data_IF_589138542484
#
_entry.id   IF_589138542484
#
_cell.length_a   1.000
_cell.length_b   1.000
_cell.length_c   1.000
_cell.angle_alpha   90.00
_cell.angle_beta   90.00
_cell.angle_gamma   90.00
#
_symmetry.space_group_name_H-M   'P 1'
#
loop_
_entity.id
_entity.type
_entity.pdbx_description
1 polymer ?
#
# COMPACT_ATOMS: atom_id res chain seq x y z
N UNK A 1 16.17 -72.63 7.02
CA UNK A 1 15.71 -73.05 8.50
C UNK A 1 14.72 -73.27 9.38
N UNK A 2 13.61 -73.21 8.80
CA UNK A 2 12.49 -73.64 9.75
C UNK A 2 11.48 -72.21 10.45
N UNK A 3 10.40 -71.97 9.97
CA UNK A 3 8.96 -72.72 10.19
C UNK A 3 8.60 -72.11 11.18
N UNK A 4 7.26 -71.69 11.82
CA UNK A 4 6.16 -72.05 11.38
C UNK A 4 4.94 -71.13 12.13
N UNK A 5 4.00 -70.48 11.40
CA UNK A 5 2.93 -70.92 11.30
C UNK A 5 1.39 -70.98 12.80
N UNK A 6 0.86 -70.07 12.19
CA UNK A 6 -0.60 -70.62 12.39
C UNK A 6 -1.04 -69.64 13.40
N UNK A 7 -2.65 -69.38 13.96
CA UNK A 7 -3.95 -70.10 13.41
C UNK A 7 -4.82 -68.31 13.47
N UNK A 8 -5.61 -68.25 12.48
CA UNK A 8 -7.35 -68.14 12.70
C UNK A 8 -8.29 -68.36 13.91
N UNK A 9 -8.64 -67.00 14.27
CA UNK A 9 -10.24 -67.63 14.64
C UNK A 9 -11.01 -66.24 14.36
N UNK A 10 -12.47 -66.40 13.43
CA UNK A 10 -13.52 -66.18 12.70
C UNK A 10 -14.53 -66.21 14.13
N UNK A 11 -15.52 -65.00 14.18
CA UNK A 11 -16.94 -65.54 14.48
C UNK A 11 -17.28 -64.33 14.35
N UNK A 12 -18.16 -64.09 13.33
CA UNK A 12 -19.53 -64.21 12.71
C UNK A 12 -20.47 -63.04 13.75
N UNK A 13 -21.29 -62.32 13.01
CA UNK A 13 -23.13 -61.75 13.21
C UNK A 13 -23.94 -62.52 13.51
N UNK A 14 -25.06 -62.20 14.33
CA UNK A 14 -26.70 -61.99 13.53
C UNK A 14 -27.27 -60.79 13.57
N UNK A 15 -27.62 -61.35 12.80
CA UNK A 15 -29.10 -59.89 12.49
C UNK A 15 -30.48 -60.36 13.37
N UNK A 16 -31.15 -59.55 13.36
CA UNK A 16 -32.71 -59.23 13.55
C UNK A 16 -33.59 -59.13 14.62
N UNK A 17 -34.50 -58.80 14.71
CA UNK A 17 -35.77 -57.87 13.43
C UNK A 17 -36.46 -56.82 14.22
N UNK A 18 -37.27 -55.91 13.81
CA UNK A 18 -38.64 -55.47 13.83
C UNK A 18 -39.19 -55.19 15.24
N UNK A 19 -39.66 -54.42 15.48
CA UNK A 19 -41.38 -54.01 15.60
C UNK A 19 -41.70 -52.69 16.03
N UNK A 20 -42.83 -52.14 15.29
CA UNK A 20 -43.79 -50.78 15.30
C UNK A 20 -44.80 -51.93 15.75
N UNK A 21 -46.10 -50.81 16.13
CA UNK A 21 -46.58 -49.74 16.29
C UNK A 21 -47.10 -49.45 17.41
N UNK A 22 -47.62 -48.28 18.12
CA UNK A 22 -49.01 -47.41 18.10
C UNK A 22 -49.20 -45.96 18.63
N UNK A 23 -49.67 -45.26 17.76
CA UNK A 23 -50.34 -43.80 18.57
C UNK A 23 -50.74 -43.77 19.82
N UNK A 24 -50.84 -42.57 20.56
CA UNK A 24 -51.59 -41.85 21.19
C UNK A 24 -51.57 -40.36 21.34
N UNK A 25 -52.36 -39.39 21.06
CA UNK A 25 -52.88 -38.54 20.60
C UNK A 25 -52.25 -36.90 22.21
N UNK A 26 -51.89 -35.91 21.52
CA UNK A 26 -52.54 -34.78 21.51
C UNK A 26 -51.62 -33.93 23.09
N UNK A 27 -51.55 -32.25 22.82
CA UNK A 27 -52.31 -31.41 22.17
C UNK A 27 -50.94 -30.41 22.03
N UNK A 28 -51.48 -29.61 21.12
CA UNK A 28 -50.39 -28.45 20.28
C UNK A 28 -50.29 -27.47 21.76
N UNK A 29 -49.06 -26.98 21.66
CA UNK A 29 -48.71 -25.56 22.05
C UNK A 29 -47.93 -25.05 21.18
N UNK A 30 -48.14 -23.93 20.51
CA UNK A 30 -48.35 -23.07 19.23
C UNK A 30 -46.96 -22.27 20.23
N UNK A 31 -45.83 -22.67 20.05
CA UNK A 31 -44.88 -20.91 19.99
C UNK A 31 -44.53 -20.61 18.50
N UNK A 32 -45.13 -19.24 18.49
CA UNK A 32 -44.46 -18.44 17.53
C UNK A 32 -43.28 -18.23 17.06
N UNK A 33 -42.79 -18.47 16.17
CA UNK A 33 -41.62 -18.13 15.65
C UNK A 33 -42.32 -16.79 15.21
N UNK A 34 -40.80 -15.95 15.52
CA UNK A 34 -40.85 -14.58 14.94
C UNK A 34 -39.48 -14.49 13.98
N UNK A 35 -39.83 -14.64 12.78
CA UNK A 35 -38.95 -14.61 11.76
C UNK A 35 -38.92 -13.39 11.84
N UNK A 36 -37.19 -12.82 12.00
CA UNK A 36 -36.55 -11.75 11.48
C UNK A 36 -36.21 -11.21 10.18
N UNK A 37 -37.07 -11.19 9.57
CA UNK A 37 -36.42 -10.76 8.10
C UNK A 37 -35.55 -9.51 8.11
N UNK A 38 -34.70 -10.61 7.52
CA UNK A 38 -33.50 -9.32 6.92
C UNK A 38 -34.06 -8.55 5.82
N UNK A 39 -33.90 -7.21 5.85
CA UNK A 39 -34.39 -6.71 5.16
C UNK A 39 -32.96 -5.67 4.86
N UNK A 40 -33.04 -6.63 4.13
CA UNK A 40 -32.32 -6.21 2.60
C UNK A 40 -32.73 -5.22 1.85
N UNK A 41 -32.17 -3.59 2.28
CA UNK A 41 -33.10 -2.72 1.38
C UNK A 41 -31.73 -2.46 -0.18
N UNK A 42 -32.12 -2.52 -1.13
CA UNK A 42 -31.30 -2.65 -2.21
C UNK A 42 -31.87 -1.02 -2.62
N UNK A 43 -30.67 -0.35 -2.56
CA UNK A 43 -31.30 1.08 -3.31
C UNK A 43 -31.60 0.29 -4.87
N UNK A 44 -32.63 0.88 -5.68
CA UNK A 44 -33.05 0.28 -6.84
C UNK A 44 -32.57 2.20 -7.12
N UNK A 45 -32.03 1.80 -8.24
CA UNK A 45 -31.45 3.29 -9.19
C UNK A 45 -32.63 3.70 -9.93
N UNK A 46 -32.71 5.37 -10.13
CA UNK A 46 -33.98 5.71 -10.38
C UNK A 46 -34.06 5.71 -12.29
N UNK A 47 -34.73 4.79 -12.60
CA UNK A 47 -35.12 4.78 -14.73
C UNK A 47 -34.67 6.32 -14.92
N UNK A 48 -33.79 6.45 -15.59
CA UNK A 48 -34.30 8.03 -16.14
C UNK A 48 -34.50 8.14 -17.62
N UNK A 49 -35.40 8.52 -18.05
CA UNK A 49 -35.70 8.27 -19.37
C UNK A 49 -35.06 9.43 -20.15
N UNK A 50 -35.22 9.34 -21.76
CA UNK A 50 -34.03 9.83 -22.59
C UNK A 50 -35.10 10.91 -22.86
N UNK A 51 -34.03 12.55 -22.52
CA UNK A 51 -34.57 13.88 -23.31
C UNK A 51 -34.25 15.06 -21.90
N UNK A 52 -33.12 14.93 -22.27
CA UNK A 52 -32.19 16.89 -21.87
C UNK A 52 -31.15 17.05 -21.68
N UNK A 53 -30.98 17.41 -22.58
CA UNK A 53 -28.97 17.74 -22.78
C UNK A 53 -28.18 18.00 -21.27
N UNK A 54 -27.57 16.96 -21.20
CA UNK A 54 -26.55 17.13 -19.79
C UNK A 54 -25.34 18.11 -20.04
N UNK A 55 -25.20 19.22 -19.92
CA UNK A 55 -24.09 19.99 -19.79
C UNK A 55 -23.16 19.68 -18.73
N UNK A 56 -21.62 19.43 -19.40
CA UNK A 56 -20.29 19.26 -18.90
C UNK A 56 -20.65 19.37 -17.76
N UNK A 57 -20.56 18.63 -16.21
CA UNK A 57 -20.36 18.60 -15.70
C UNK A 57 -18.72 18.66 -15.45
N UNK A 58 -17.76 19.98 -14.86
CA UNK A 58 -17.00 19.76 -14.44
C UNK A 58 -16.26 18.93 -13.37
N UNK A 59 -15.76 18.33 -12.88
CA UNK A 59 -15.28 17.50 -11.97
C UNK A 59 -14.20 18.07 -11.29
N UNK A 60 -13.82 18.77 -11.46
CA UNK A 60 -12.57 19.91 -11.24
C UNK A 60 -13.04 20.30 -9.69
N UNK A 61 -14.00 20.81 -9.10
CA UNK A 61 -14.30 21.12 -7.88
C UNK A 61 -14.55 20.37 -6.75
N UNK A 62 -14.49 18.96 -6.66
CA UNK A 62 -14.74 17.85 -5.37
C UNK A 62 -13.72 17.73 -4.89
N UNK A 63 -12.47 18.58 -4.52
CA UNK A 63 -11.40 18.60 -4.04
C UNK A 63 -10.82 20.11 -3.15
N UNK A 64 -11.89 20.86 -3.06
CA UNK A 64 -11.74 22.09 -2.41
C UNK A 64 -11.80 21.96 -1.10
N UNK A 65 -11.64 20.89 -0.39
CA UNK A 65 -12.08 20.70 1.52
C UNK A 65 -10.97 20.27 1.69
N UNK A 66 -9.82 20.05 1.42
CA UNK A 66 -8.27 20.08 1.88
C UNK A 66 -7.64 21.53 2.36
N UNK A 67 -7.13 21.50 3.36
CA UNK A 67 -6.14 23.10 3.30
C UNK A 67 -5.09 22.53 3.03
N UNK A 68 -4.79 23.12 1.93
CA UNK A 68 -3.83 23.21 0.53
C UNK A 68 -2.54 23.52 2.08
N UNK A 69 -1.78 22.20 1.98
CA UNK A 69 -0.22 22.93 2.10
C UNK A 69 0.08 23.81 1.49
N UNK A 70 0.71 25.08 1.53
CA UNK A 70 1.18 26.20 0.92
C UNK A 70 2.76 24.84 1.47
N UNK A 71 3.21 25.07 -0.16
CA UNK A 71 4.69 25.06 0.17
C UNK A 71 5.19 26.66 0.01
N UNK A 72 6.26 27.32 1.14
CA UNK A 72 7.13 28.06 0.77
C UNK A 72 7.39 28.33 -0.24
N UNK A 73 7.16 29.10 -1.04
CA UNK A 73 7.24 29.20 -2.32
C UNK A 73 8.12 30.19 -2.59
N UNK A 74 8.39 31.32 -2.06
CA UNK A 74 9.60 32.45 -1.99
C UNK A 74 11.37 31.74 -2.55
N UNK A 75 10.90 30.64 -1.98
CA UNK A 75 12.60 30.26 -2.11
C UNK A 75 12.89 29.74 -3.90
N UNK A 76 12.32 29.30 -4.17
CA UNK A 76 11.95 28.33 -5.26
C UNK A 76 12.16 29.61 -6.74
N UNK A 77 11.11 31.03 -6.68
CA UNK A 77 11.14 31.93 -7.31
C UNK A 77 12.56 32.47 -7.54
N UNK A 78 13.40 32.89 -6.50
CA UNK A 78 14.96 33.29 -6.19
C UNK A 78 15.59 32.31 -6.45
N UNK A 79 15.64 31.51 -6.87
CA UNK A 79 16.61 30.17 -7.18
C UNK A 79 16.39 29.75 -8.84
N UNK A 80 15.05 29.86 -9.19
CA UNK A 80 14.88 30.49 -11.08
C UNK A 80 14.90 31.34 -11.44
N UNK A 81 15.30 33.07 -10.78
CA UNK A 81 16.17 34.04 -10.79
C UNK A 81 17.11 34.21 -11.07
N UNK A 82 18.05 32.89 -10.27
CA UNK A 82 19.64 32.83 -10.07
C UNK A 82 19.91 32.06 -11.46
N UNK A 83 19.18 31.16 -12.00
CA UNK A 83 19.77 30.01 -12.67
C UNK A 83 19.23 30.71 -14.35
N UNK A 84 18.23 31.68 -14.22
CA UNK A 84 17.66 32.29 -15.99
C UNK A 84 19.14 33.67 -15.98
N UNK A 85 19.93 34.14 -15.14
CA UNK A 85 21.03 34.69 -15.34
C UNK A 85 22.22 34.34 -15.71
N UNK A 86 22.39 32.82 -15.91
CA UNK A 86 23.59 32.36 -16.27
C UNK A 86 23.63 31.72 -17.95
N UNK A 87 23.03 32.83 -18.38
CA UNK A 87 22.77 32.76 -20.20
C UNK A 87 23.91 33.88 -20.39
N UNK A 88 25.21 34.21 -20.07
CA UNK A 88 26.32 34.66 -20.01
C UNK A 88 27.33 34.59 -21.01
N UNK A 89 26.91 34.52 -22.14
CA UNK A 89 28.08 34.53 -23.72
C UNK A 89 29.15 35.45 -22.72
N UNK A 90 30.10 34.59 -22.66
CA UNK A 90 31.55 35.58 -22.67
C UNK A 90 31.94 36.55 -23.70
N UNK A 91 31.69 37.63 -23.97
CA UNK A 91 32.16 38.69 -24.64
C UNK A 91 33.87 39.06 -23.96
N UNK A 92 34.17 38.67 -24.34
CA UNK A 92 36.37 38.85 -24.22
C UNK A 92 36.06 40.68 -24.86
N UNK A 93 36.05 41.95 -23.40
CA UNK A 93 36.54 42.40 -23.72
C UNK A 93 37.37 43.43 -23.55
N UNK A 94 38.50 43.58 -23.98
CA UNK A 94 39.99 44.38 -23.30
C UNK A 94 39.31 45.53 -23.43
N UNK A 95 39.39 46.72 -22.07
CA UNK A 95 39.01 47.61 -21.86
C UNK A 95 37.97 48.57 -20.99
N UNK A 96 38.22 47.66 -19.57
CA UNK A 96 37.39 48.39 -18.54
C UNK A 96 38.00 50.12 -18.03
N UNK A 97 37.18 51.08 -18.94
CA UNK A 97 37.42 52.55 -17.86
C UNK A 97 36.58 52.20 -17.15
N UNK A 98 37.20 52.94 -15.95
CA UNK A 98 36.99 52.78 -14.26
C UNK A 98 35.66 54.15 -14.46
N UNK A 99 34.30 54.16 -14.01
CA UNK A 99 33.25 55.15 -13.94
C UNK A 99 33.84 56.50 -13.25
N UNK A 100 33.72 57.17 -13.80
CA UNK A 100 34.08 58.00 -12.76
C UNK A 100 34.11 58.92 -11.80
N UNK A 101 34.83 59.04 -10.75
CA UNK A 101 34.64 59.26 -9.21
C UNK A 101 33.87 60.71 -9.36
N UNK A 102 32.79 61.29 -8.93
CA UNK A 102 32.13 62.06 -8.75
C UNK A 102 32.63 63.06 -7.35
N UNK A 103 33.67 63.23 -7.49
CA UNK A 103 34.25 64.48 -6.20
C UNK A 103 33.50 65.34 -5.74
N UNK A 104 32.32 65.67 -4.93
CA UNK A 104 31.57 66.53 -4.62
C UNK A 104 32.39 67.46 -3.77
N UNK A 105 33.07 68.64 -4.42
CA UNK A 105 34.15 69.76 -3.84
C UNK A 105 32.90 70.39 -2.54
N UNK A 106 32.97 70.43 -1.70
CA UNK A 106 32.71 71.24 -0.38
C UNK A 106 33.65 71.67 0.38
N UNK A 107 34.56 72.90 -0.19
CA UNK A 107 35.69 73.43 0.53
C UNK A 107 34.76 73.32 1.78
N UNK A 108 35.45 73.01 3.07
CA UNK A 108 35.66 73.56 3.93
C UNK A 108 36.70 72.96 4.76
N UNK A 109 37.07 74.33 5.31
CA UNK A 109 38.62 74.96 6.13
C UNK A 109 39.42 73.80 6.20
N UNK A 110 41.03 74.10 5.82
CA UNK A 110 42.16 73.33 6.08
C UNK A 110 42.98 72.96 6.95
N UNK A 111 42.45 73.58 8.12
CA UNK A 111 43.06 73.48 9.41
C UNK A 111 42.86 72.70 10.61
N UNK A 112 41.50 72.15 10.26
CA UNK A 112 41.41 71.05 11.10
C UNK A 112 40.87 69.36 10.80
N UNK A 113 41.45 68.90 10.07
CA UNK A 113 41.42 67.42 9.58
C UNK A 113 43.04 66.60 9.66
N UNK A 114 43.31 66.45 10.92
CA UNK A 114 44.36 65.36 10.86
C UNK A 114 43.26 64.13 10.93
N UNK A 115 43.20 63.55 9.82
CA UNK A 115 42.75 62.45 9.58
C UNK A 115 43.73 61.20 10.08
N UNK A 116 43.48 60.18 10.91
CA UNK A 116 44.08 59.51 11.38
C UNK A 116 43.54 58.33 10.27
N UNK A 117 44.66 58.02 8.93
CA UNK A 117 44.06 57.14 8.38
C UNK A 117 44.76 56.02 8.88
N UNK A 118 43.87 55.14 9.83
CA UNK A 118 44.50 53.67 9.92
C UNK A 118 43.19 52.90 9.71
N UNK A 119 42.65 52.95 8.70
CA UNK A 119 41.82 52.13 8.08
C UNK A 119 42.61 51.19 7.10
N UNK A 120 42.88 50.20 7.02
CA UNK A 120 43.57 48.80 6.02
C UNK A 120 42.91 49.39 4.97
N UNK A 121 43.04 49.56 3.52
CA UNK A 121 42.97 49.81 2.73
C UNK A 121 42.10 49.02 2.01
N UNK A 122 40.95 48.93 1.31
CA UNK A 122 39.97 48.34 0.92
C UNK A 122 40.24 47.12 0.26
N UNK A 123 40.84 47.03 -0.59
CA UNK A 123 41.57 46.16 -1.08
C UNK A 123 42.01 44.79 -0.28
N UNK A 124 42.91 44.91 0.74
CA UNK A 124 43.29 44.29 1.70
C UNK A 124 42.03 43.24 2.53
N UNK A 125 40.71 44.12 2.70
CA UNK A 125 40.32 43.55 3.62
C UNK A 125 39.32 42.91 1.97
N UNK A 126 38.81 42.83 0.77
CA UNK A 126 38.39 42.48 -0.27
C UNK A 126 38.83 41.08 -0.45
N UNK A 127 40.42 41.62 -0.23
CA UNK A 127 41.28 40.16 -0.27
C UNK A 127 40.87 39.18 0.56
N UNK A 128 41.07 39.54 2.00
CA UNK A 128 40.77 38.88 2.77
C UNK A 128 39.51 37.70 3.11
N UNK A 129 38.64 38.78 2.47
CA UNK A 129 37.21 37.94 2.54
C UNK A 129 37.39 37.16 1.35
N UNK A 130 37.77 37.22 0.05
CA UNK A 130 38.06 36.50 -1.09
C UNK A 130 38.66 35.45 -0.84
N UNK A 131 40.07 35.02 0.07
CA UNK A 131 40.87 33.98 0.80
C UNK A 131 39.87 33.55 1.90
N UNK A 132 39.34 33.85 2.18
CA UNK A 132 38.28 33.40 3.21
C UNK A 132 37.16 32.53 2.76
N UNK A 133 36.61 32.75 1.37
CA UNK A 133 35.63 32.47 0.73
C UNK A 133 36.65 30.98 0.25
N UNK A 134 37.50 31.52 -0.43
CA UNK A 134 38.28 30.04 -1.14
C UNK A 134 38.46 28.75 -0.24
N UNK A 135 38.96 29.41 0.57
CA UNK A 135 39.26 28.25 1.90
C UNK A 135 38.23 27.33 2.61
N UNK A 136 36.70 28.38 2.53
CA UNK A 136 35.72 27.53 3.10
C UNK A 136 35.48 26.84 1.70
N UNK A 137 35.36 26.84 0.43
CA UNK A 137 34.90 26.15 -0.84
C UNK A 137 35.81 25.20 -0.78
N UNK A 138 37.10 25.20 -0.43
CA UNK A 138 37.75 23.88 -0.36
C UNK A 138 37.10 23.11 0.70
N UNK A 139 37.14 23.20 1.71
CA UNK A 139 36.56 22.80 2.89
C UNK A 139 35.80 21.64 2.77
N UNK A 140 34.27 22.60 2.07
CA UNK A 140 33.15 22.28 1.38
C UNK A 140 33.15 20.83 0.31
N UNK A 141 34.52 21.35 -0.82
CA UNK A 141 34.01 20.47 -1.85
C UNK A 141 35.24 18.83 -1.04
N UNK A 142 35.92 18.82 0.02
CA UNK A 142 36.33 18.05 0.70
C UNK A 142 35.64 17.38 1.57
N UNK A 143 34.41 17.93 1.87
CA UNK A 143 33.04 17.10 2.41
C UNK A 143 32.77 16.74 1.64
N UNK A 144 32.09 17.31 0.43
CA UNK A 144 31.17 16.25 -0.58
C UNK A 144 31.86 15.30 -0.70
N UNK A 145 33.32 15.52 -0.98
CA UNK A 145 34.31 13.89 -1.78
C UNK A 145 34.01 12.51 -0.54
N UNK A 146 34.28 13.20 0.82
CA UNK A 146 34.15 12.34 1.38
C UNK A 146 33.11 11.61 1.75
N UNK A 147 32.00 12.45 1.65
CA UNK A 147 30.76 11.72 1.74
C UNK A 147 30.07 11.36 0.33
N UNK A 148 30.76 11.18 -0.79
CA UNK A 148 30.74 10.74 -1.72
C UNK A 148 31.57 9.44 -1.84
N UNK A 149 32.44 9.51 -1.28
CA UNK A 149 33.28 8.09 -0.85
C UNK A 149 32.47 7.41 0.29
N UNK A 150 32.13 7.64 1.56
CA UNK A 150 31.59 7.28 2.17
C UNK A 150 29.90 6.73 1.66
N UNK A 151 29.17 7.29 0.82
CA UNK A 151 28.34 6.80 0.02
C UNK A 151 28.55 5.89 -0.99
N UNK A 152 29.69 5.66 -1.81
CA UNK A 152 30.29 4.84 -2.55
C UNK A 152 30.49 3.49 -1.47
N UNK A 153 31.46 3.89 -0.51
CA UNK A 153 31.64 2.39 0.42
C UNK A 153 29.89 1.72 1.06
N UNK A 154 29.37 2.73 1.37
CA UNK A 154 28.00 2.39 2.02
C UNK A 154 27.65 1.21 0.83
N UNK A 155 27.29 1.58 -0.67
CA UNK A 155 26.36 1.33 -1.54
C UNK A 155 27.31 -0.15 -1.69
N UNK A 156 28.46 -0.47 -1.82
CA UNK A 156 29.36 -1.66 -2.14
C UNK A 156 29.11 -2.18 -1.31
N UNK A 157 29.15 -2.42 0.26
CA UNK A 157 28.21 -2.85 1.80
C UNK A 157 27.58 -3.23 1.37
N UNK A 158 26.45 -2.82 0.38
CA UNK A 158 25.14 -3.20 0.32
C UNK A 158 25.00 -4.21 -1.05
N UNK A 159 25.87 -4.89 -1.33
CA UNK A 159 25.29 -5.70 -2.20
C UNK A 159 23.63 -6.21 -1.81
N UNK A 160 22.73 -5.59 -1.99
CA UNK A 160 21.52 -6.02 -1.92
C UNK A 160 21.69 -7.17 -2.97
N UNK A 161 21.17 -8.70 -2.58
CA UNK A 161 20.81 -9.08 -4.07
C UNK A 161 19.87 -9.05 -4.70
N UNK A 162 20.49 -8.74 -6.18
CA UNK A 162 19.74 -7.84 -7.25
C UNK A 162 18.41 -8.66 -7.17
N UNK A 163 17.20 -7.71 -6.72
CA UNK A 163 15.89 -8.38 -6.70
C UNK A 163 15.20 -9.35 -8.07
N UNK A 164 14.68 -10.38 -8.07
CA UNK A 164 14.50 -10.25 -9.76
C UNK A 164 12.92 -10.13 -9.72
N UNK A 165 12.41 -9.11 -10.63
CA UNK A 165 11.01 -8.79 -10.94
C UNK A 165 10.81 -9.48 -12.26
N UNK A 166 11.56 -9.71 -12.96
CA UNK A 166 11.48 -10.91 -14.06
C UNK A 166 9.91 -10.92 -13.59
N UNK A 167 9.64 -12.26 -13.05
CA UNK A 167 8.26 -12.71 -12.43
C UNK A 167 6.56 -11.52 -12.67
N UNK A 168 6.98 -10.74 -12.13
CA UNK A 168 6.33 -9.99 -11.95
C UNK A 168 5.40 -9.27 -13.02
N UNK A 169 6.29 -9.03 -14.13
CA UNK A 169 5.64 -8.50 -15.26
C UNK A 169 6.14 -9.25 -16.64
N UNK A 170 6.08 -10.32 -16.77
CA UNK A 170 5.47 -11.47 -17.65
C UNK A 170 4.85 -11.13 -18.38
N UNK A 171 4.36 -10.75 -19.65
CA UNK A 171 3.60 -10.28 -20.27
C UNK A 171 2.55 -11.70 -20.93
N UNK A 172 1.04 -11.29 -21.02
CA UNK A 172 0.25 -12.35 -21.34
C UNK A 172 0.84 -12.95 -23.00
N UNK A 173 0.37 -13.59 -23.11
CA UNK A 173 0.08 -14.07 -24.28
C UNK A 173 -0.62 -14.12 -25.22
N UNK A 174 -0.87 -14.06 -26.37
CA UNK A 174 -1.99 -13.51 -27.17
C UNK A 174 -3.56 -14.38 -26.98
N UNK A 175 -2.57 -15.31 -26.61
CA UNK A 175 -3.96 -16.07 -26.17
C UNK A 175 -4.96 -15.89 -24.50
N UNK A 176 -3.74 -15.36 -23.37
CA UNK A 176 -4.34 -15.04 -22.53
C UNK A 176 -4.70 -13.42 -22.69
N UNK A 177 -4.41 -12.60 -23.36
CA UNK A 177 -4.95 -11.11 -23.66
C UNK A 177 -6.55 -11.65 -24.36
N UNK A 178 -6.51 -12.59 -25.20
CA UNK A 178 -8.14 -12.96 -25.34
C UNK A 178 -9.23 -13.46 -24.93
N UNK A 179 -8.89 -14.04 -23.77
CA UNK A 179 -9.21 -14.78 -22.87
C UNK A 179 -9.74 -13.54 -22.11
N UNK A 180 -8.85 -12.79 -21.66
CA UNK A 180 -9.18 -11.34 -20.45
C UNK A 180 -9.96 -10.54 -21.33
N UNK A 181 -9.94 -10.34 -22.62
CA UNK A 181 -10.45 -9.55 -23.47
C UNK A 181 -11.86 -10.11 -23.30
N UNK A 182 -12.33 -11.73 -23.97
CA UNK A 182 -13.67 -12.09 -23.61
C UNK A 182 -15.00 -11.87 -22.31
N UNK A 183 -13.86 -12.35 -21.15
CA UNK A 183 -14.28 -11.91 -19.54
C UNK A 183 -14.89 -10.78 -19.83
N UNK A 184 -13.60 -9.31 -20.16
CA UNK A 184 -13.97 -8.45 -19.59
C UNK A 184 -15.28 -7.36 -20.32
N UNK A 185 -15.31 -7.83 -22.01
CA UNK A 185 -15.60 -7.18 -22.98
C UNK A 185 -16.45 -8.47 -23.67
N UNK A 186 -16.71 -9.44 -23.75
CA UNK A 186 -17.36 -10.54 -23.98
C UNK A 186 -19.14 -9.94 -23.59
N UNK A 187 -19.81 -10.75 -24.82
CA UNK A 187 -21.68 -11.20 -24.68
C UNK A 187 -22.00 -11.84 -23.41
N UNK A 188 -21.19 -12.36 -22.89
CA UNK A 188 -22.23 -13.28 -22.19
C UNK A 188 -23.26 -13.03 -21.01
N UNK A 189 -23.86 -13.57 -20.31
CA UNK A 189 -24.58 -12.92 -19.10
C UNK A 189 -23.93 -12.32 -18.00
N UNK A 190 -24.31 -11.26 -17.41
CA UNK A 190 -23.44 -10.64 -16.69
C UNK A 190 -23.80 -11.71 -15.07
N UNK A 191 -24.95 -12.09 -15.02
CA UNK A 191 -24.85 -13.45 -13.93
C UNK A 191 -24.14 -14.58 -14.08
N UNK A 192 -23.24 -14.78 -14.96
CA UNK A 192 -22.39 -16.38 -15.26
C UNK A 192 -21.08 -16.14 -14.84
N UNK A 193 -21.45 -17.12 -13.57
CA UNK A 193 -20.09 -17.08 -12.91
C UNK A 193 -19.04 -17.41 -13.77
N UNK A 194 -17.96 -16.75 -13.61
CA UNK A 194 -16.40 -17.02 -14.37
C UNK A 194 -15.57 -17.82 -13.08
N UNK A 195 -15.45 -17.52 -12.46
CA UNK A 195 -14.75 -18.23 -11.33
C UNK A 195 -15.07 -18.53 -10.12
N UNK A 196 -15.27 -19.82 -9.54
CA UNK A 196 -16.01 -19.79 -8.11
C UNK A 196 -14.50 -20.96 -7.67
N UNK A 197 -14.20 -20.26 -6.36
CA UNK A 197 -13.21 -20.43 -5.84
C UNK A 197 -13.89 -21.39 -4.56
N UNK A 198 -13.85 -22.89 -4.51
CA UNK A 198 -14.78 -23.51 -3.63
C UNK A 198 -14.16 -23.36 -2.11
N UNK A 199 -12.92 -23.50 -1.68
CA UNK A 199 -12.43 -23.55 -0.80
C UNK A 199 -12.94 -22.03 0.31
N UNK A 200 -12.97 -21.21 -0.39
CA UNK A 200 -13.33 -20.01 0.51
C UNK A 200 -15.02 -19.56 0.06
N UNK A 201 -15.35 -20.03 -1.01
CA UNK A 201 -16.84 -19.83 -1.28
C UNK A 201 -17.14 -18.40 -1.88
N UNK A 202 -16.08 -18.09 -2.83
CA UNK A 202 -16.53 -16.80 -3.10
C UNK A 202 -16.51 -16.69 -4.89
N UNK A 203 -18.05 -16.58 -5.28
CA UNK A 203 -17.85 -16.68 -7.11
C UNK A 203 -17.58 -15.11 -7.37
N UNK A 204 -16.99 -15.35 -8.80
CA UNK A 204 -16.66 -13.91 -9.27
C UNK A 204 -17.76 -14.44 -10.69
N UNK A 205 -18.46 -13.20 -11.04
CA UNK A 205 -19.27 -13.55 -12.18
C UNK A 205 -18.91 -12.39 -12.64
N UNK A 206 -19.41 -12.43 -14.39
CA UNK A 206 -19.09 -12.03 -15.67
C UNK A 206 -19.14 -10.02 -15.29
N UNK A 207 -20.59 -9.58 -14.23
CA UNK A 207 -20.17 -8.51 -14.26
C UNK A 207 -19.36 -8.03 -12.72
N UNK A 208 -19.17 -8.64 -11.95
CA UNK A 208 -17.95 -8.40 -10.82
C UNK A 208 -16.62 -8.55 -11.40
N UNK A 209 -16.60 -8.80 -12.46
CA UNK A 209 -14.66 -8.84 -13.49
C UNK A 209 -14.86 -7.54 -14.17
N UNK A 210 -16.24 -6.90 -14.02
CA UNK A 210 -16.17 -5.19 -15.15
C UNK A 210 -15.53 -4.30 -13.77
N UNK A 211 -14.88 -4.63 -13.03
CA UNK A 211 -14.36 -3.99 -11.68
C UNK A 211 -12.69 -3.73 -12.00
N UNK A 212 -12.29 -5.23 -13.12
CA UNK A 212 -10.57 -4.84 -13.12
C UNK A 212 -10.65 -4.21 -14.67
N UNK A 213 -11.99 -3.99 -15.00
CA UNK A 213 -11.76 -2.72 -16.71
C UNK A 213 -11.15 -1.44 -15.69
N UNK A 214 -10.00 -0.66 -16.98
CA UNK A 214 -9.65 0.27 -17.22
C UNK A 214 -10.70 1.53 -16.19
N UNK A 215 -10.11 2.37 -15.40
CA UNK A 215 -11.04 3.43 -14.65
C UNK A 215 -12.33 2.96 -13.85
N UNK A 216 -12.04 1.96 -13.30
CA UNK A 216 -13.03 1.10 -12.58
C UNK A 216 -12.30 0.80 -10.85
N UNK A 217 -12.95 1.11 -10.02
CA UNK A 217 -12.77 0.81 -8.33
C UNK A 217 -13.09 -0.91 -8.37
N UNK A 218 -12.44 -1.37 -7.61
CA UNK A 218 -12.35 -2.78 -7.18
C UNK A 218 -13.37 -3.01 -6.13
N UNK A 219 -14.14 -4.30 -6.42
CA UNK A 219 -14.69 -4.43 -5.66
C UNK A 219 -14.36 -5.31 -4.28
N UNK A 220 -15.02 -5.70 -3.42
CA UNK A 220 -15.16 -6.67 -2.02
C UNK A 220 -14.50 -8.30 -3.30
N UNK A 221 -15.13 -8.97 -3.28
CA UNK A 221 -15.08 -9.88 -4.07
C UNK A 221 -14.02 -10.49 -4.94
N UNK A 222 -13.73 -9.52 -5.39
CA UNK A 222 -12.23 -9.58 -6.53
C UNK A 222 -11.52 -9.57 -6.04
N UNK A 223 -11.05 -8.67 -4.33
CA UNK A 223 -10.22 -8.40 -3.76
C UNK A 223 -9.74 -9.37 -2.78
N UNK A 224 -10.75 -10.12 -2.26
CA UNK A 224 -10.51 -11.23 -1.14
C UNK A 224 -10.58 -12.56 -1.66
N UNK A 225 -10.71 -12.98 -3.16
CA UNK A 225 -10.55 -13.90 -3.89
C UNK A 225 -9.25 -14.14 -4.07
N UNK A 226 -8.39 -12.71 -4.42
CA UNK A 226 -6.89 -12.55 -4.85
C UNK A 226 -6.40 -12.98 -3.90
N UNK A 227 -6.55 -12.16 -2.44
CA UNK A 227 -5.98 -12.64 -1.31
C UNK A 227 -6.44 -14.31 -1.37
N UNK A 228 -7.11 -14.99 -1.29
CA UNK A 228 -6.93 -16.17 -0.91
C UNK A 228 -5.76 -17.15 -2.20
N UNK A 229 -5.44 -16.50 -3.25
CA UNK A 229 -4.97 -17.50 -3.95
C UNK A 229 -3.71 -16.97 -3.66
N UNK A 230 -3.29 -15.48 -3.30
CA UNK A 230 -1.83 -15.13 -2.36
C UNK A 230 -1.70 -15.97 -1.69
N UNK A 231 -2.46 -16.43 -0.59
CA UNK A 231 -2.50 -17.52 0.65
C UNK A 231 -1.86 -18.97 -0.12
N UNK A 232 -2.73 -19.41 -1.33
CA UNK A 232 -2.52 -20.62 -1.55
C UNK A 232 -1.32 -20.94 -2.42
N UNK A 233 -0.89 -19.47 -2.80
CA UNK A 233 0.62 -19.17 -3.45
C UNK A 233 1.64 -19.55 -2.22
N UNK A 234 1.68 -18.71 -1.14
CA UNK A 234 2.47 -19.38 -0.04
C UNK A 234 2.46 -20.19 0.19
N UNK A 235 1.64 -21.31 -0.11
CA UNK A 235 1.25 -22.78 0.65
C UNK A 235 1.95 -23.51 -0.25
N UNK A 236 1.72 -23.06 -1.46
CA UNK A 236 2.59 -23.96 -2.13
C UNK A 236 3.93 -24.11 -2.49
N UNK A 237 4.25 -22.71 -2.17
CA UNK A 237 5.88 -22.53 -2.40
C UNK A 237 6.87 -21.75 -1.02
N UNK A 238 6.29 -22.09 0.09
CA UNK A 238 6.69 -21.83 1.40
C UNK A 238 8.16 -21.65 1.61
N UNK A 239 9.01 -21.74 1.00
CA UNK A 239 10.75 -21.76 0.93
C UNK A 239 10.73 -19.94 -0.03
N UNK A 240 9.92 -20.03 -0.83
CA UNK A 240 10.11 -18.75 -1.69
C UNK A 240 9.07 -17.49 -1.54
N UNK A 241 7.86 -17.77 -0.66
CA UNK A 241 7.48 -16.56 -0.34
C UNK A 241 7.40 -16.58 1.61
N UNK A 242 7.34 -15.19 1.93
CA UNK A 242 7.18 -14.98 2.98
C UNK A 242 5.80 -15.84 3.93
N UNK A 243 6.01 -16.31 5.30
CA UNK A 243 5.00 -16.66 6.13
C UNK A 243 3.93 -15.32 6.33
N UNK A 244 2.85 -15.05 5.46
CA UNK A 244 2.08 -13.99 5.89
C UNK A 244 0.33 -14.53 6.03
N UNK A 245 -0.17 -13.32 6.85
CA UNK A 245 -1.46 -13.27 6.99
C UNK A 245 -2.44 -12.83 6.44
N UNK A 246 -3.17 -13.20 5.60
CA UNK A 246 -3.89 -11.76 4.96
C UNK A 246 -5.51 -11.73 5.29
N UNK A 247 -6.01 -10.89 6.10
CA UNK A 247 -7.04 -10.49 6.10
C UNK A 247 -8.15 -10.25 5.14
N UNK A 248 -9.25 -10.41 4.89
CA UNK A 248 -10.33 -10.22 4.26
C UNK A 248 -10.54 -8.84 4.57
N UNK A 249 -11.65 -8.24 3.55
CA UNK A 249 -11.87 -6.43 3.56
C UNK A 249 -12.57 -6.35 4.44
N UNK A 250 -13.09 -6.76 5.53
CA UNK A 250 -14.12 -6.53 6.33
C UNK A 250 -13.77 -6.63 7.57
N UNK A 251 -12.53 -7.13 8.39
CA UNK A 251 -11.80 -7.79 9.12
C UNK A 251 -11.18 -6.07 9.96
N UNK A 252 -11.01 -4.77 9.31
CA UNK A 252 -10.63 -3.82 10.06
C UNK A 252 -12.16 -3.60 10.41
N UNK A 253 -12.70 -3.00 9.68
CA UNK A 253 -14.45 -2.55 9.64
C UNK A 253 -15.20 -2.57 10.55
N UNK A 254 -14.94 -4.24 10.72
CA UNK A 254 -15.54 -5.23 11.66
C UNK A 254 -14.75 -4.93 13.30
N UNK A 255 -13.48 -4.52 13.23
CA UNK A 255 -12.74 -4.57 14.16
C UNK A 255 -12.57 -3.26 14.98
N UNK A 256 -12.59 -2.41 14.35
CA UNK A 256 -12.56 -0.61 14.52
C UNK A 256 -13.74 0.37 13.88
N UNK A 257 -14.23 0.23 13.01
CA UNK A 257 -15.58 0.57 12.56
C UNK A 257 -16.91 0.65 13.10
N UNK A 258 -17.09 -0.43 14.30
CA UNK A 258 -18.48 -0.47 14.90
C UNK A 258 -19.03 0.39 15.55
N UNK A 259 -20.47 0.49 15.99
CA UNK A 259 -21.55 1.33 16.38
C UNK A 259 -20.44 1.53 18.13
N UNK A 260 -19.44 0.90 18.68
CA UNK A 260 -18.98 1.29 19.87
C UNK A 260 -17.61 1.61 20.06
N UNK A 261 -17.08 1.32 18.64
CA UNK A 261 -15.51 1.70 18.13
C UNK A 261 -14.35 0.60 18.12
N UNK A 262 -13.83 0.01 18.48
CA UNK A 262 -12.99 -0.97 18.68
C UNK A 262 -13.32 -2.38 19.27
N UNK A 263 -13.31 -3.32 18.70
CA UNK A 263 -14.31 -4.44 19.18
C UNK A 263 -13.67 -6.03 19.09
N UNK A 264 -12.74 -6.04 19.76
CA UNK A 264 -11.80 -7.31 19.67
C UNK A 264 -12.56 -8.58 19.81
N UNK A 265 -14.01 -8.89 20.42
CA UNK A 265 -14.51 -9.83 20.04
C UNK A 265 -15.22 -10.12 19.15
N UNK A 266 -15.93 -9.06 18.50
CA UNK A 266 -16.66 -9.83 16.94
C UNK A 266 -15.15 -10.26 16.12
N UNK A 267 -13.83 -10.35 16.12
CA UNK A 267 -13.19 -10.63 15.32
C UNK A 267 -12.17 -12.07 15.89
N UNK A 268 -12.19 -12.00 17.12
CA UNK A 268 -11.13 -13.09 17.79
C UNK A 268 -11.63 -14.59 17.07
N UNK A 269 -12.94 -14.97 17.03
CA UNK A 269 -13.04 -16.10 16.29
C UNK A 269 -12.07 -16.51 14.77
N UNK A 270 -11.81 -15.44 14.34
CA UNK A 270 -11.34 -15.35 13.18
C UNK A 270 -10.15 -16.14 12.60
N UNK A 271 -9.56 -16.03 13.71
CA UNK A 271 -8.25 -16.18 14.36
C UNK A 271 -7.69 -17.70 15.24
N UNK A 272 -8.69 -18.21 14.93
CA UNK A 272 -8.25 -19.73 16.18
C UNK A 272 -7.28 -20.57 15.76
N UNK A 273 -6.67 -21.16 16.01
CA UNK A 273 -5.04 -22.46 15.92
C UNK A 273 -6.69 -23.26 14.96
N UNK A 274 -7.50 -24.12 15.79
CA UNK A 274 -8.70 -25.02 14.65
C UNK A 274 -8.92 -24.30 13.58
N UNK A 275 -8.79 -23.08 12.95
CA UNK A 275 -9.51 -22.66 12.04
C UNK A 275 -8.23 -22.29 10.74
N UNK A 276 -6.91 -21.83 11.69
CA UNK A 276 -5.82 -21.13 10.91
C UNK A 276 -5.00 -22.31 10.31
N UNK A 277 -4.35 -23.12 11.40
CA UNK A 277 -3.24 -23.85 12.08
C UNK A 277 -2.18 -23.53 11.95
N UNK A 278 -2.30 -22.09 12.53
CA UNK A 278 -0.88 -21.30 13.22
C UNK A 278 -1.63 -20.16 14.10
N UNK A 279 -0.63 -19.88 14.59
CA UNK A 279 -0.49 -18.19 15.49
C UNK A 279 -0.36 -17.35 14.82
N UNK A 280 -1.43 -16.29 14.94
CA UNK A 280 -0.78 -14.85 13.82
C UNK A 280 0.73 -14.40 14.03
N UNK A 281 1.48 -14.37 15.42
CA UNK A 281 3.00 -14.15 15.74
C UNK A 281 3.98 -15.02 15.07
N UNK A 282 3.55 -16.09 14.60
CA UNK A 282 4.58 -16.87 13.85
C UNK A 282 4.55 -16.15 12.75
N UNK A 283 3.55 -15.57 12.06
CA UNK A 283 3.97 -15.07 10.63
C UNK A 283 5.00 -13.80 10.55
N UNK A 284 5.76 -13.60 9.42
CA UNK A 284 6.79 -12.94 9.46
C UNK A 284 5.60 -11.02 9.07
N UNK A 285 4.90 -11.48 8.40
CA UNK A 285 3.56 -10.58 7.76
C UNK A 285 2.42 -11.00 7.83
N UNK A 286 1.47 -9.56 8.48
CA UNK A 286 0.44 -9.82 8.54
C UNK A 286 -0.05 -8.30 7.45
N UNK A 287 -1.34 -8.75 6.83
CA UNK A 287 -1.99 -7.69 5.88
C UNK A 287 -3.50 -7.45 6.39
N UNK A 288 -3.61 -6.43 6.32
CA UNK A 288 -4.77 -5.90 6.68
C UNK A 288 -5.31 -4.47 5.66
N UNK A 289 -6.40 -5.20 5.14
CA UNK A 289 -6.64 -4.26 4.14
C UNK A 289 -7.92 -2.97 4.66
N UNK A 290 -7.85 -1.68 4.27
CA UNK A 290 -8.14 -0.90 5.01
C UNK A 290 -9.13 -0.34 4.04
N UNK A 291 -10.71 -0.41 4.39
CA UNK A 291 -11.62 0.43 3.10
C UNK A 291 -12.18 1.59 4.37
N UNK A 292 -11.45 2.78 3.74
CA UNK A 292 -11.86 3.97 3.85
C UNK A 292 -13.01 4.52 3.05
N UNK A 293 -13.90 5.08 3.30
CA UNK A 293 -15.18 5.29 2.33
C UNK A 293 -15.15 5.00 0.93
N UNK A 294 -14.63 5.29 0.27
CA UNK A 294 -14.40 4.79 -1.34
C UNK A 294 -13.21 5.00 -1.68
N UNK A 295 -11.79 4.73 -0.59
CA UNK A 295 -10.49 4.74 -1.19
C UNK A 295 -10.06 2.96 -0.19
N UNK A 296 -9.25 2.84 -0.78
CA UNK A 296 -8.33 1.37 -0.53
C UNK A 296 -6.81 1.64 0.11
N UNK A 297 -6.63 1.43 1.09
CA UNK A 297 -5.24 1.71 2.10
C UNK A 297 -4.81 -0.08 2.32
N UNK A 298 -3.59 -0.13 2.74
CA UNK A 298 -3.20 -1.29 3.25
C UNK A 298 -2.86 -0.96 4.53
N UNK A 299 -2.62 -1.55 5.82
CA UNK A 299 -1.98 -1.41 6.75
C UNK A 299 -1.47 -3.01 6.81
N UNK A 300 -0.16 -3.33 8.00
CA UNK A 300 1.09 -4.14 7.70
C UNK A 300 1.34 -4.37 9.03
N UNK A 301 0.78 -5.29 9.73
CA UNK A 301 1.72 -6.02 11.43
C UNK A 301 2.96 -6.69 10.47
N UNK A 302 4.43 -6.16 10.70
CA UNK A 302 5.75 -6.69 10.45
C UNK A 302 5.99 -6.95 11.42
N UNK A 303 5.80 -8.65 12.02
CA UNK A 303 5.66 -9.16 13.15
C UNK A 303 7.49 -8.83 13.05
N UNK A 304 8.35 -9.73 12.34
CA UNK A 304 9.55 -10.22 11.93
C UNK A 304 10.83 -8.19 12.67
N UNK A 305 10.17 -7.71 11.87
CA UNK A 305 10.89 -6.40 11.92
C UNK A 305 10.01 -5.54 13.47
N UNK A 306 9.21 -6.40 14.24
CA UNK A 306 8.19 -5.30 15.25
C UNK A 306 7.51 -3.82 14.57
N UNK A 307 7.35 -4.02 13.29
CA UNK A 307 6.70 -2.72 13.16
C UNK A 307 4.98 -2.94 12.62
N UNK A 308 4.55 -1.54 12.85
CA UNK A 308 3.48 -1.28 11.62
C UNK A 308 3.20 -0.10 10.76
N UNK A 309 3.17 -0.04 9.68
CA UNK A 309 3.28 0.25 8.28
C UNK A 309 2.00 0.77 7.86
N UNK A 310 1.66 1.48 7.46
CA UNK A 310 0.21 2.21 6.59
C UNK A 310 0.76 2.95 5.11
N UNK A 311 0.10 2.20 4.19
CA UNK A 311 0.46 2.40 2.66
C UNK A 311 -1.10 2.88 2.21
N UNK A 312 -0.33 3.96 1.90
CA UNK A 312 -2.05 4.87 1.13
C UNK A 312 -1.20 5.67 -0.17
N UNK A 313 -2.04 5.02 -1.45
CA UNK A 313 -1.51 5.36 -2.73
C UNK A 313 -1.71 6.93 -3.29
N UNK A 314 -2.41 7.59 -2.04
CA UNK A 314 -2.29 8.74 -2.66
C UNK A 314 -1.45 9.83 -1.45
N UNK A 315 -0.69 8.80 -0.90
CA UNK A 315 0.50 9.65 0.01
C UNK A 315 0.05 9.96 1.54
N UNK A 316 -1.20 9.67 1.95
CA UNK A 316 -1.94 9.68 3.41
C UNK A 316 -1.13 8.84 4.17
N UNK A 317 -1.18 9.13 5.57
CA UNK A 317 -0.67 8.45 6.73
C UNK A 317 -1.87 8.92 8.15
N UNK A 318 -1.91 7.34 8.55
CA UNK A 318 -3.50 7.16 9.23
C UNK A 318 -2.44 6.53 10.78
N UNK A 319 -2.24 7.19 11.71
CA UNK A 319 -1.16 6.55 12.88
C UNK A 319 -2.43 6.01 14.14
N UNK A 320 -3.75 5.95 13.44
CA UNK A 320 -4.88 5.87 14.33
C UNK A 320 -4.98 4.16 13.88
N UNK A 321 -4.77 3.99 12.84
CA UNK A 321 -4.77 2.54 12.05
C UNK A 321 -3.96 1.43 12.59
N UNK A 322 -2.52 2.02 12.75
CA UNK A 322 -1.55 1.66 13.50
C UNK A 322 -1.65 1.43 15.24
N UNK A 323 -2.56 2.24 16.12
CA UNK A 323 -2.60 2.35 17.07
C UNK A 323 -3.49 1.18 17.59
N UNK A 324 -4.59 1.16 16.45
CA UNK A 324 -6.02 0.06 16.81
C UNK A 324 -4.89 -1.63 16.32
N UNK A 325 -3.80 -1.81 15.55
CA UNK A 325 -3.61 -2.81 15.23
C UNK A 325 -2.93 -3.04 16.34
N UNK A 326 -1.70 -2.30 16.92
CA UNK A 326 -0.93 -2.55 17.33
C UNK A 326 -1.98 -3.58 19.32
N UNK A 327 -2.86 -2.45 19.30
CA UNK A 327 -3.76 -3.07 20.86
C UNK A 327 -4.51 -4.51 20.13
N UNK A 328 -4.97 -4.77 19.07
CA UNK A 328 -5.17 -5.82 18.42
C UNK A 328 -4.38 -7.04 18.38
N UNK A 329 -3.12 -7.06 18.15
CA UNK A 329 -1.98 -7.91 18.32
C UNK A 329 -1.77 -8.42 19.46
N UNK A 330 -1.55 -7.29 20.67
CA UNK A 330 -1.24 -7.73 22.20
C UNK A 330 -2.34 -8.20 22.55
N UNK A 331 -3.75 -7.94 22.63
CA UNK A 331 -5.28 -8.67 22.27
C UNK A 331 -5.27 -10.47 21.94
N UNK A 332 -4.67 -10.26 20.72
CA UNK A 332 -4.62 -11.70 20.09
C UNK A 332 -3.98 -12.51 20.30
N UNK A 333 -2.28 -11.93 20.53
CA UNK A 333 -1.26 -12.76 21.25
C UNK A 333 -1.92 -13.09 22.80
N UNK A 334 -2.42 -12.25 23.72
CA UNK A 334 -2.80 -12.64 24.95
C UNK A 334 -3.99 -13.56 24.89
N UNK A 335 -5.00 -13.86 24.18
CA UNK A 335 -6.09 -14.58 24.06
C UNK A 335 -5.55 -15.64 23.39
N UNK A 336 -4.58 -15.92 22.45
CA UNK A 336 -4.43 -17.23 22.03
C UNK A 336 -3.37 -17.91 22.55
N UNK A 337 -2.07 -17.08 22.90
CA UNK A 337 -0.80 -17.71 23.27
C UNK A 337 -0.60 -17.28 24.85
N UNK A 338 -1.61 -16.51 25.40
CA UNK A 338 -1.18 -16.33 27.38
C UNK A 338 0.37 -15.82 27.00
N UNK A 339 0.61 -15.11 26.00
CA UNK A 339 1.79 -14.50 26.22
C UNK A 339 1.40 -13.11 26.23
N UNK A 340 2.52 -12.36 26.69
CA UNK A 340 2.66 -10.84 26.87
C UNK A 340 3.44 -9.92 25.51
N UNK A 341 2.98 -9.77 24.80
CA UNK A 341 3.61 -8.80 24.04
C UNK A 341 4.32 -7.05 24.11
N UNK A 342 5.66 -7.26 24.28
CA UNK A 342 6.08 -5.70 24.32
C UNK A 342 6.03 -4.66 23.77
N UNK A 343 4.95 -3.88 23.41
CA UNK A 343 4.74 -2.89 22.14
C UNK A 343 5.48 -2.22 22.71
N UNK A 344 6.59 -1.68 23.54
CA UNK A 344 7.56 -0.16 23.42
C UNK A 344 8.58 -0.88 22.58
N UNK A 345 8.78 -2.18 22.33
CA UNK A 345 9.57 -2.50 21.38
C UNK A 345 9.18 -2.66 20.10
N UNK A 346 8.20 -2.11 19.19
CA UNK A 346 7.68 -2.35 18.43
C UNK A 346 7.19 -0.27 17.80
N UNK A 347 7.35 0.04 16.66
CA UNK A 347 7.15 1.53 16.47
C UNK A 347 6.70 1.37 14.83
N UNK A 348 6.20 2.73 14.61
CA UNK A 348 5.40 2.90 13.26
C UNK A 348 6.01 3.40 12.85
N UNK A 349 6.41 2.42 11.34
CA UNK A 349 7.07 2.63 10.20
C UNK A 349 6.52 3.47 9.01
N UNK A 350 7.05 4.40 8.91
CA UNK A 350 6.56 5.63 7.29
C UNK A 350 7.39 4.91 6.62
N UNK A 351 7.02 3.95 5.85
CA UNK A 351 7.47 3.78 4.19
C UNK A 351 7.42 4.82 3.07
N UNK A 352 9.14 4.57 3.16
CA UNK A 352 9.51 5.95 2.06
C UNK A 352 9.62 5.64 0.50
N UNK A 353 9.05 6.19 -0.40
CA UNK A 353 9.19 5.81 -1.77
C UNK A 353 8.05 4.85 -1.79
N UNK A 354 6.95 4.95 -1.35
CA UNK A 354 5.72 3.70 -2.19
C UNK A 354 5.44 4.70 -3.06
N UNK A 355 4.84 3.23 -4.12
CA UNK A 355 4.00 4.37 -5.59
C UNK A 355 3.13 4.72 -5.37
N UNK A 356 2.94 6.06 -6.12
CA UNK A 356 1.58 6.89 -5.91
C UNK A 356 0.69 6.80 -7.41
N UNK A 357 -0.28 6.52 -6.73
CA UNK A 357 -1.71 6.57 -7.93
C UNK A 357 -1.60 8.31 -8.55
N UNK A 358 -1.95 8.12 -9.47
CA UNK A 358 -2.29 9.39 -10.64
C UNK A 358 -3.56 9.36 -10.93
N UNK A 359 -4.73 8.95 -10.74
CA UNK A 359 -5.96 8.69 -10.79
C UNK A 359 -7.04 8.99 -9.24
N UNK A 360 -7.88 8.54 -9.65
CA UNK A 360 -9.18 8.14 -8.42
C UNK A 360 -9.89 6.46 -8.27
N UNK A 361 -9.33 5.77 -8.82
CA UNK A 361 -9.88 4.55 -8.97
C UNK A 361 -8.95 3.29 -8.95
N UNK A 362 -7.32 3.52 -8.92
CA UNK A 362 -6.74 2.17 -8.99
C UNK A 362 -6.09 2.07 -7.65
N UNK A 363 -6.69 2.75 -6.31
CA UNK A 363 -6.12 2.04 -5.16
C UNK A 363 -6.24 0.83 -4.76
N UNK A 364 -7.35 0.29 -4.81
CA UNK A 364 -7.47 -1.24 -4.59
C UNK A 364 -6.22 -2.16 -5.80
N UNK A 365 -5.95 -1.90 -6.58
CA UNK A 365 -4.77 -2.39 -7.65
C UNK A 365 -3.76 -2.15 -6.57
N UNK A 366 -2.99 -0.77 -6.40
CA UNK A 366 -1.98 -0.60 -5.65
C UNK A 366 -2.01 -1.09 -4.46
N UNK A 367 -3.17 -0.99 -3.42
CA UNK A 367 -3.38 -2.11 -2.30
C UNK A 367 -2.91 -3.36 -2.63
N UNK A 368 -3.82 -4.13 -3.56
CA UNK A 368 -3.00 -5.42 -3.96
C UNK A 368 -2.01 -5.85 -4.51
N UNK A 369 -1.10 -4.90 -5.12
CA UNK A 369 0.07 -5.11 -5.49
C UNK A 369 1.31 -4.60 -4.24
N UNK A 370 0.72 -3.56 -3.08
CA UNK A 370 1.72 -3.68 -2.21
C UNK A 370 1.84 -4.65 -1.77
N UNK A 371 0.71 -5.76 -1.05
CA UNK A 371 0.71 -6.88 -0.68
C UNK A 371 1.24 -8.08 -1.58
N UNK A 372 0.66 -7.99 -2.68
CA UNK A 372 1.78 -9.22 -3.86
C UNK A 372 3.68 -9.01 -3.30
N UNK A 373 4.29 -7.66 -3.52
CA UNK A 373 5.49 -7.38 -3.54
C UNK A 373 5.90 -7.44 -2.08
N UNK A 374 5.03 -7.36 -1.05
CA UNK A 374 5.63 -7.50 0.33
C UNK A 374 5.64 -8.47 0.96
N UNK A 375 4.46 -9.34 0.41
CA UNK A 375 4.61 -11.17 0.38
C UNK A 375 5.42 -11.72 0.03
N UNK A 376 6.18 -10.96 -0.94
CA UNK A 376 7.39 -12.09 -2.07
C UNK A 376 8.76 -11.77 -0.55
N UNK A 377 8.67 -10.58 -0.18
CA UNK A 377 10.08 -10.09 0.46
C UNK A 377 10.76 -8.83 -0.43
N UNK A 378 10.20 -8.03 -1.08
CA UNK A 378 10.48 -7.33 -2.70
C UNK A 378 10.22 -5.84 -2.02
N UNK A 379 10.89 -4.82 -2.34
CA UNK A 379 10.71 -3.71 -2.86
C UNK A 379 9.49 -3.50 -3.61
N UNK A 380 9.06 -2.06 -3.72
CA UNK A 380 7.79 -1.47 -4.07
C UNK A 380 8.39 -1.51 -5.99
N UNK A 381 8.70 -1.91 -6.43
CA UNK A 381 9.50 -1.18 -8.07
C UNK A 381 8.45 -1.98 -9.25
N UNK A 382 7.20 -0.56 -8.78
CA UNK A 382 6.19 -0.32 -9.52
C UNK A 382 5.64 1.03 -9.94
N UNK A 383 5.23 1.50 -10.75
CA UNK A 383 4.42 2.50 -10.96
C UNK A 383 2.99 2.62 -11.54
N UNK A 384 2.57 3.78 -11.22
CA UNK A 384 1.13 4.34 -12.22
C UNK A 384 0.63 3.26 -13.29
N UNK A 385 1.96 3.13 -13.72
CA UNK A 385 1.84 2.87 -16.05
C UNK A 385 1.71 1.11 -15.84
N UNK A 386 2.00 0.66 -15.13
CA UNK A 386 2.34 -0.61 -14.62
C UNK A 386 0.47 -1.63 -14.40
N UNK A 387 -0.68 -0.46 -13.79
CA UNK A 387 -1.65 -0.88 -13.37
C UNK A 387 -3.26 -1.56 -14.02
N UNK A 388 -2.63 -1.49 -15.93
CA UNK A 388 -3.35 -1.80 -16.79
C UNK A 388 -2.36 -3.29 -17.01
N UNK A 389 -1.57 -3.41 -16.71
CA UNK A 389 -1.31 -4.58 -17.21
C UNK A 389 -1.51 -5.76 -15.95
N UNK A 390 -1.41 -4.89 -14.53
CA UNK A 390 -1.41 -5.48 -13.22
C UNK A 390 -3.17 -6.07 -13.37
N UNK A 391 -3.98 -5.35 -13.92
CA UNK A 391 -5.41 -5.39 -13.77
C UNK A 391 -5.90 -6.60 -14.83
N UNK A 392 -4.99 -6.54 -16.18
CA UNK A 392 -5.17 -8.00 -17.15
C UNK A 392 -4.76 -9.24 -16.40
N UNK A 393 -3.32 -9.11 -15.63
CA UNK A 393 -2.75 -10.18 -14.80
C UNK A 393 -4.10 -10.71 -13.49
N UNK A 394 -4.10 -10.01 -13.18
CA UNK A 394 -5.82 -10.31 -11.88
C UNK A 394 -6.43 -11.02 -12.77
N UNK A 395 -7.26 -10.56 -13.84
CA UNK A 395 -8.20 -10.99 -14.63
C UNK A 395 -7.51 -13.07 -14.71
N UNK A 396 -6.42 -13.00 -15.59
CA UNK A 396 -5.81 -14.19 -15.91
C UNK A 396 -5.72 -15.11 -14.47
N UNK A 397 -5.24 -14.68 -13.52
CA UNK A 397 -4.77 -15.33 -12.54
C UNK A 397 -6.12 -15.78 -11.49
N UNK A 398 -7.22 -14.81 -11.40
CA UNK A 398 -8.57 -15.33 -11.20
C UNK A 398 -9.51 -16.40 -11.94
N UNK A 399 -9.09 -16.36 -13.37
CA UNK A 399 -9.90 -17.50 -14.19
C UNK A 399 -9.24 -18.73 -14.36
N UNK A 400 -8.03 -18.40 -13.88
CA UNK A 400 -7.11 -19.61 -13.25
C UNK A 400 -7.52 -20.34 -12.24
N UNK A 401 -7.98 -19.55 -11.05
CA UNK A 401 -7.82 -20.00 -9.35
C UNK A 401 -6.31 -20.03 -9.20
N UNK A 402 -5.39 -19.50 -9.23
CA UNK A 402 -4.06 -19.37 -9.17
C UNK A 402 -3.31 -18.31 -9.44
N UNK A 403 -2.55 -17.56 -8.60
CA UNK A 403 -1.79 -16.28 -7.94
C UNK A 403 -0.50 -16.84 -8.76
N UNK A 404 0.48 -16.45 -9.75
CA UNK A 404 1.86 -16.52 -10.06
C UNK A 404 2.80 -16.12 -9.20
#
# INVERSE_FOLDING_TARGET
MISTASLLHRRKRPRDASFLPSNLHGPQRRRRFCGGAFCSRFFASPSIRPGAGFSRFDMGNFFSGFPAFRPRGEGLREYKGLVDARDLTVVTTDDAEFPPVVVSRRIRDPRKAVLKVNSEPYYKKALAKARSRDKRLSELSLQVNLLEETLAELQKSTEVPKEDFSELFIPLTAEEENEVHECLYGRGSSTEVLALHEPSNIEVSREKFRCLRPCAWLNDEVINLYLELLKEREKREPKRFLKCHFFNTFFYKKLACGKNGYDYKSVKRWTTNRRLGYELIECDKIFVPVHRDIHWCLAIINIKEKAFQYLDSLGGVDHHVSRVLARYIAEEVKDKSNKEIDLNSWHEELVDYIPLQKNGYDCGMFMLKYIDFHSRGLSLSFSQENMEYFRKRTVKEILRLRAD
#
